data_IF_749807036645
#
_entry.id   IF_749807036645
#
_cell.length_a   1.000
_cell.length_b   1.000
_cell.length_c   1.000
_cell.angle_alpha   90.00
_cell.angle_beta   90.00
_cell.angle_gamma   90.00
#
_symmetry.space_group_name_H-M   'P 1'
#
loop_
_entity.id
_entity.type
_entity.pdbx_description
1 polymer ?
#
# COMPACT_ATOMS: atom_id res chain seq x y z
N UNK A 1 51.44 11.59 29.88
CA UNK A 1 49.92 10.72 30.12
C UNK A 1 49.23 11.54 29.57
N UNK A 2 48.72 10.74 27.90
CA UNK A 2 47.21 11.60 26.78
C UNK A 2 46.22 10.22 26.45
N UNK A 3 46.67 9.40 27.48
CA UNK A 3 45.36 8.21 26.99
C UNK A 3 44.06 7.81 27.13
N UNK A 4 43.46 8.06 27.90
CA UNK A 4 42.01 8.13 28.36
C UNK A 4 41.49 8.87 27.48
N UNK A 5 41.65 9.77 26.67
CA UNK A 5 40.61 10.84 26.06
C UNK A 5 40.81 9.99 24.55
N UNK A 6 41.36 9.67 24.00
CA UNK A 6 41.09 8.75 22.84
C UNK A 6 40.30 7.75 23.26
N UNK A 7 40.10 6.98 24.48
CA UNK A 7 39.41 5.66 24.72
C UNK A 7 37.50 6.09 24.65
N UNK A 8 37.27 7.09 25.47
CA UNK A 8 36.09 7.45 25.15
C UNK A 8 35.16 8.14 23.68
N UNK A 9 36.32 8.53 23.04
CA UNK A 9 35.68 8.91 21.60
C UNK A 9 35.62 7.67 21.07
N UNK A 10 36.74 6.93 20.47
CA UNK A 10 36.28 5.45 20.33
C UNK A 10 34.97 4.66 20.66
N UNK A 11 34.48 5.18 21.92
CA UNK A 11 33.43 4.11 22.25
C UNK A 11 32.23 4.73 21.91
N UNK A 12 32.29 6.40 21.49
CA UNK A 12 31.40 7.18 21.02
C UNK A 12 31.04 6.95 19.62
N UNK A 13 32.15 6.42 18.98
CA UNK A 13 31.93 6.45 17.63
C UNK A 13 31.45 4.71 17.30
N UNK A 14 31.83 3.75 18.07
CA UNK A 14 31.29 2.26 17.70
C UNK A 14 30.17 2.28 18.25
N UNK A 15 29.21 2.91 19.13
CA UNK A 15 28.06 2.99 19.56
C UNK A 15 27.43 4.31 18.51
N UNK A 16 27.63 4.81 17.88
CA UNK A 16 27.01 5.52 16.79
C UNK A 16 27.18 4.78 15.64
N UNK A 17 27.92 3.96 15.34
CA UNK A 17 27.98 3.22 13.89
C UNK A 17 27.20 2.14 14.33
N UNK A 18 26.83 1.57 15.60
CA UNK A 18 25.99 0.31 16.09
C UNK A 18 24.77 1.26 16.17
N UNK A 19 24.40 2.21 16.62
CA UNK A 19 22.94 2.28 16.44
C UNK A 19 22.34 2.65 14.76
N UNK A 20 23.18 3.03 14.38
CA UNK A 20 23.13 3.93 12.65
C UNK A 20 22.89 2.33 12.10
N UNK A 21 23.55 1.39 11.83
CA UNK A 21 23.22 -0.25 11.94
C UNK A 21 21.55 -0.97 12.02
N UNK A 22 21.76 -0.91 13.67
CA UNK A 22 20.73 -1.39 14.07
C UNK A 22 19.91 -0.25 13.29
N UNK A 23 19.33 1.10 13.34
CA UNK A 23 18.58 1.53 12.77
C UNK A 23 18.09 1.34 11.42
N UNK A 24 19.13 1.06 10.52
CA UNK A 24 18.90 0.72 8.64
C UNK A 24 18.52 -0.67 8.95
N UNK A 25 18.68 -1.91 9.78
CA UNK A 25 18.06 -2.99 10.31
C UNK A 25 16.67 -2.93 10.11
N UNK A 26 16.49 -2.43 11.02
CA UNK A 26 14.68 -2.35 11.65
C UNK A 26 14.30 -1.42 10.57
N UNK A 27 14.69 -0.62 10.07
CA UNK A 27 14.02 0.50 8.71
C UNK A 27 13.68 -1.11 7.52
N UNK A 28 14.78 -1.83 7.04
CA UNK A 28 14.36 -2.64 6.40
C UNK A 28 13.76 -3.45 6.68
N UNK A 29 13.28 -4.37 7.53
CA UNK A 29 12.75 -5.17 8.18
C UNK A 29 11.39 -4.67 8.56
N UNK A 30 11.27 -3.46 9.02
CA UNK A 30 10.02 -2.85 9.24
C UNK A 30 9.01 -2.30 8.01
N UNK A 31 9.55 -1.66 7.00
CA UNK A 31 9.04 -1.04 5.80
C UNK A 31 8.53 -1.46 4.95
N UNK A 32 9.20 -2.57 4.63
CA UNK A 32 7.99 -3.52 3.53
C UNK A 32 6.41 -3.79 4.32
N UNK A 33 6.23 -4.62 5.43
CA UNK A 33 5.28 -4.03 6.53
C UNK A 33 4.15 -2.90 6.41
N UNK A 34 4.73 -1.69 6.02
CA UNK A 34 4.10 -1.01 6.74
C UNK A 34 3.42 -0.08 5.01
N UNK A 35 3.87 -0.93 4.03
CA UNK A 35 4.04 -0.30 2.70
C UNK A 35 2.52 -0.45 2.46
N UNK A 36 2.19 -1.78 2.56
CA UNK A 36 0.60 -2.40 2.41
C UNK A 36 -0.03 -2.60 3.60
N UNK A 37 -1.43 -1.92 3.16
CA UNK A 37 -2.12 -2.20 4.49
C UNK A 37 -2.95 -3.01 4.20
N UNK A 38 -3.52 -4.29 4.96
CA UNK A 38 -4.25 -5.45 5.18
C UNK A 38 -5.07 -5.85 6.09
N UNK A 39 -6.40 -5.94 5.61
CA UNK A 39 -8.05 -5.77 6.83
C UNK A 39 -8.75 -7.00 6.39
N UNK A 40 -8.95 -7.45 7.38
CA UNK A 40 -10.23 -8.71 7.06
C UNK A 40 -11.60 -7.98 6.65
N UNK A 41 -11.98 -8.65 5.81
CA UNK A 41 -13.47 -8.09 5.25
C UNK A 41 -14.47 -8.94 6.05
N UNK A 42 -15.44 -8.01 6.47
CA UNK A 42 -17.08 -8.74 7.13
C UNK A 42 -17.75 -9.43 6.43
N UNK A 43 -17.39 -9.43 4.51
CA UNK A 43 -18.44 -10.25 3.44
C UNK A 43 -17.41 -11.18 3.30
N UNK A 44 -18.32 -12.00 2.68
CA UNK A 44 -17.97 -13.23 1.76
C UNK A 44 -16.71 -12.91 0.37
N UNK A 45 -16.29 -13.21 0.10
CA UNK A 45 -14.92 -13.05 -1.33
C UNK A 45 -15.84 -12.02 -2.56
N UNK A 46 -17.17 -12.32 -3.09
CA UNK A 46 -17.89 -11.64 -3.83
C UNK A 46 -18.35 -10.81 -3.91
N UNK A 47 -18.95 -10.59 -2.74
CA UNK A 47 -19.51 -9.63 -1.90
C UNK A 47 -18.92 -8.75 -1.56
N UNK A 48 -17.57 -9.00 -1.30
CA UNK A 48 -16.84 -8.06 -0.93
C UNK A 48 -16.33 -7.04 -2.47
N UNK A 49 -15.95 -8.32 -3.50
CA UNK A 49 -15.51 -7.53 -4.67
C UNK A 49 -16.90 -6.54 -5.38
N UNK A 50 -17.89 -7.03 -5.08
CA UNK A 50 -18.98 -6.27 -5.67
C UNK A 50 -18.86 -5.26 -4.89
N UNK A 51 -19.26 -5.12 -3.81
CA UNK A 51 -19.28 -3.51 -2.46
C UNK A 51 -18.21 -3.12 -2.93
N UNK A 52 -16.82 -3.01 -3.30
CA UNK A 52 -15.75 -2.52 -3.20
C UNK A 52 -15.91 -1.60 -4.67
N UNK A 53 -16.62 -2.45 -5.36
CA UNK A 53 -16.51 -1.78 -6.81
C UNK A 53 -17.85 -0.91 -6.96
N UNK A 54 -19.36 -0.66 -6.43
CA UNK A 54 -19.65 -0.23 -6.14
C UNK A 54 -19.51 1.16 -5.56
N UNK A 55 -18.74 1.15 -4.70
CA UNK A 55 -18.49 2.23 -3.27
C UNK A 55 -17.11 3.06 -4.16
N UNK A 56 -16.54 2.28 -4.83
CA UNK A 56 -15.32 3.08 -5.95
C UNK A 56 -16.02 4.06 -6.71
N UNK A 57 -17.26 3.97 -7.21
CA UNK A 57 -18.17 4.41 -8.19
C UNK A 57 -18.90 5.39 -7.54
N UNK A 58 -19.80 5.53 -6.68
CA UNK A 58 -20.48 6.07 -5.21
C UNK A 58 -19.42 7.25 -5.08
N UNK A 59 -17.85 6.93 -5.07
CA UNK A 59 -16.96 8.12 -4.51
C UNK A 59 -16.25 8.71 -5.63
N UNK A 60 -16.72 8.33 -7.13
CA UNK A 60 -16.49 9.28 -8.20
C UNK A 60 -15.52 9.08 -9.10
N UNK A 61 -14.90 7.63 -8.36
CA UNK A 61 -13.50 6.75 -9.16
C UNK A 61 -14.28 6.30 -10.68
N UNK A 62 -13.19 5.83 -11.53
CA UNK A 62 -13.76 4.44 -12.44
C UNK A 62 -12.99 3.36 -11.96
N UNK A 63 -14.01 2.40 -11.81
CA UNK A 63 -13.04 1.13 -12.49
C UNK A 63 -12.78 1.00 -13.46
N UNK A 64 -10.95 0.55 -13.58
CA UNK A 64 -10.62 0.49 -14.88
C UNK A 64 -10.24 -1.23 -15.39
N UNK A 65 -10.58 -1.95 -14.23
CA UNK A 65 -10.40 -3.06 -14.69
C UNK A 65 -10.50 -4.19 -13.42
N UNK A 66 -11.01 -5.41 -13.53
CA UNK A 66 -10.93 -6.61 -12.16
C UNK A 66 -10.01 -7.79 -12.80
N UNK A 67 -9.25 -7.35 -12.69
CA UNK A 67 -8.01 -8.77 -12.67
C UNK A 67 -8.48 -10.20 -12.14
N UNK A 68 -8.71 -11.27 -12.67
CA UNK A 68 -8.83 -12.78 -11.75
C UNK A 68 -7.53 -12.98 -12.20
N UNK A 69 -6.75 -12.84 -10.89
CA UNK A 69 -5.45 -13.54 -10.91
C UNK A 69 -5.48 -14.89 -11.16
N UNK A 70 -6.53 -15.90 -10.54
CA UNK A 70 -6.47 -17.36 -10.82
C UNK A 70 -6.36 -17.79 -12.33
N UNK A 71 -7.28 -16.80 -13.13
CA UNK A 71 -7.43 -17.09 -14.22
C UNK A 71 -6.43 -16.82 -14.98
N UNK A 72 -5.37 -15.72 -14.98
CA UNK A 72 -4.41 -15.94 -15.63
C UNK A 72 -3.23 -16.85 -15.45
N UNK A 73 -3.04 -17.28 -13.76
CA UNK A 73 -2.58 -18.37 -13.43
C UNK A 73 -2.36 -19.57 -14.23
N UNK A 74 -3.93 -19.90 -14.23
CA UNK A 74 -4.59 -21.33 -15.06
C UNK A 74 -4.10 -21.09 -16.57
N UNK A 75 -4.14 -19.96 -17.03
CA UNK A 75 -3.91 -19.85 -18.41
C UNK A 75 -2.33 -19.65 -18.74
N UNK A 76 -1.91 -19.67 -17.98
CA UNK A 76 -0.39 -19.77 -17.75
C UNK A 76 0.06 -21.39 -17.63
N UNK A 77 -0.87 -22.21 -17.81
CA UNK A 77 -0.51 -23.42 -17.07
C UNK A 77 -0.17 -23.80 -15.71
N UNK A 78 -0.67 -22.95 -14.73
CA UNK A 78 -0.47 -23.42 -13.24
C UNK A 78 -1.64 -23.57 -12.48
N UNK A 79 -1.69 -24.42 -11.47
CA UNK A 79 -2.48 -24.51 -10.55
C UNK A 79 -2.14 -23.07 -9.52
N UNK A 80 -3.23 -22.36 -8.85
CA UNK A 80 -3.60 -21.56 -7.59
C UNK A 80 -4.54 -21.94 -7.01
N UNK A 81 -4.92 -22.23 -5.55
CA UNK A 81 -5.96 -21.92 -5.13
C UNK A 81 -7.01 -20.69 -4.42
N UNK A 82 -5.80 -19.96 -3.78
CA UNK A 82 -6.42 -18.61 -2.94
C UNK A 82 -6.86 -18.11 -4.22
N UNK A 83 -8.29 -17.90 -4.01
CA UNK A 83 -8.59 -16.58 -4.85
C UNK A 83 -8.66 -15.59 -4.63
N UNK A 84 -7.92 -14.81 -5.84
CA UNK A 84 -7.30 -13.10 -5.68
C UNK A 84 -7.75 -12.44 -6.86
N UNK A 85 -8.47 -11.58 -6.56
CA UNK A 85 -9.29 -10.20 -7.74
C UNK A 85 -8.35 -8.97 -7.04
N UNK A 86 -7.85 -8.89 -8.62
CA UNK A 86 -7.24 -7.10 -8.13
C UNK A 86 -8.16 -6.25 -9.06
N UNK A 87 -8.84 -4.98 -8.17
CA UNK A 87 -9.56 -4.10 -8.64
C UNK A 87 -8.92 -2.96 -9.07
N UNK A 88 -8.54 -2.21 -10.27
CA UNK A 88 -7.99 -1.63 -10.41
C UNK A 88 -9.26 -0.31 -10.44
N UNK A 89 -8.49 0.77 -9.94
CA UNK A 89 -9.24 2.34 -9.82
C UNK A 89 -8.56 3.50 -10.43
N UNK A 90 -9.13 4.22 -10.70
CA UNK A 90 -8.43 5.70 -11.27
C UNK A 90 -9.74 7.13 -10.71
N UNK A 91 -9.04 7.89 -10.11
CA UNK A 91 -9.74 9.40 -9.79
C UNK A 91 -9.19 10.40 -11.39
N UNK A 92 -9.99 10.73 -12.94
CA UNK A 92 -9.20 11.51 -13.24
C UNK A 92 -8.61 12.88 -13.36
N UNK A 93 -9.09 13.07 -11.92
CA UNK A 93 -9.08 14.25 -11.62
C UNK A 93 -8.04 14.15 -10.59
N UNK A 94 -7.81 13.49 -9.96
CA UNK A 94 -6.64 13.25 -9.16
C UNK A 94 -5.57 12.89 -9.57
N UNK A 95 -5.51 11.98 -10.88
CA UNK A 95 -4.60 12.01 -11.76
C UNK A 95 -4.06 13.01 -12.12
N UNK A 96 -4.67 13.93 -12.89
CA UNK A 96 -4.87 15.12 -13.64
C UNK A 96 -3.69 15.92 -12.75
N UNK A 97 -4.07 15.86 -11.70
CA UNK A 97 -3.70 16.99 -10.48
C UNK A 97 -2.20 16.82 -10.43
N UNK A 98 -1.70 15.16 -9.84
CA UNK A 98 -0.43 14.72 -9.42
C UNK A 98 0.44 15.30 -11.07
N UNK A 99 -0.29 14.47 -11.96
CA UNK A 99 0.82 14.11 -13.34
C UNK A 99 0.76 15.58 -14.15
N UNK A 100 0.60 16.73 -13.52
CA UNK A 100 1.12 18.26 -14.30
C UNK A 100 1.98 18.14 -13.80
N UNK A 101 2.21 17.95 -11.91
CA UNK A 101 3.85 18.03 -11.57
C UNK A 101 4.76 17.05 -11.77
N UNK A 102 4.46 16.13 -11.42
CA UNK A 102 4.99 14.40 -11.09
C UNK A 102 4.72 13.57 -11.93
N UNK A 103 4.98 13.66 -13.18
CA UNK A 103 4.66 12.93 -14.48
C UNK A 103 5.61 11.12 -14.02
N UNK A 104 6.42 11.00 -13.25
CA UNK A 104 7.03 9.83 -12.64
C UNK A 104 6.74 8.80 -11.87
N UNK A 105 5.42 9.39 -11.10
CA UNK A 105 4.50 8.51 -10.33
C UNK A 105 3.21 7.78 -11.15
N UNK A 106 3.64 8.03 -12.29
CA UNK A 106 2.45 7.03 -13.54
C UNK A 106 2.54 5.84 -13.38
N UNK A 107 3.81 5.87 -12.94
CA UNK A 107 4.07 4.24 -12.92
C UNK A 107 3.42 2.87 -11.77
N UNK A 108 2.61 4.36 -10.73
CA UNK A 108 1.95 3.84 -9.46
C UNK A 108 0.31 3.80 -9.91
N UNK A 109 -0.06 4.21 -11.38
CA UNK A 109 -1.71 4.64 -11.48
C UNK A 109 -1.32 3.36 -13.05
N UNK A 110 -3.11 2.48 -12.59
CA UNK A 110 -4.18 3.12 -11.59
C UNK A 110 -3.51 2.43 -10.27
N UNK A 111 -3.84 2.99 -9.38
CA UNK A 111 -4.18 2.77 -7.91
C UNK A 111 -5.21 1.56 -8.32
N UNK A 112 -4.88 0.22 -7.14
CA UNK A 112 -4.91 -1.11 -6.64
C UNK A 112 -6.04 -1.66 -5.39
N UNK A 113 -6.73 -2.07 -5.55
CA UNK A 113 -7.45 -2.65 -4.80
C UNK A 113 -7.07 -4.37 -4.73
N UNK A 114 -7.03 -4.81 -3.66
CA UNK A 114 -6.84 -6.62 -4.14
C UNK A 114 -7.94 -7.04 -2.99
N UNK A 115 -8.55 -8.23 -3.65
CA UNK A 115 -9.14 -8.95 -2.71
C UNK A 115 -8.66 -10.61 -2.69
N UNK A 116 -8.44 -11.05 -1.52
CA UNK A 116 -7.91 -12.17 -1.64
C UNK A 116 -8.61 -13.27 -0.53
N UNK A 117 -8.24 -14.57 -0.84
CA UNK A 117 -8.76 -15.82 0.42
C UNK A 117 -7.76 -16.06 1.29
N UNK A 118 -7.24 -15.44 2.66
CA UNK A 118 -6.13 -16.35 3.20
C UNK A 118 -6.32 -18.12 3.75
N UNK A 119 -5.28 -19.08 3.94
CA UNK A 119 -5.42 -19.86 4.39
C UNK A 119 -6.44 -20.41 5.44
N UNK A 120 -6.82 -19.27 6.10
CA UNK A 120 -7.28 -19.73 7.38
C UNK A 120 -8.84 -19.29 6.87
N UNK A 121 -9.32 -19.62 5.88
CA UNK A 121 -10.46 -18.97 4.63
C UNK A 121 -11.15 -17.86 5.08
N UNK A 122 -10.80 -16.94 5.85
CA UNK A 122 -10.93 -15.49 5.66
C UNK A 122 -10.32 -15.15 4.67
N UNK A 123 -11.27 -13.40 4.48
CA UNK A 123 -11.67 -12.54 3.18
C UNK A 123 -11.10 -11.42 3.78
N UNK A 124 -9.78 -11.16 2.62
CA UNK A 124 -8.69 -10.22 3.07
C UNK A 124 -9.06 -9.04 1.78
N UNK A 125 -8.64 -7.68 1.98
CA UNK A 125 -8.51 -6.50 1.61
C UNK A 125 -6.99 -6.06 1.77
N UNK A 126 -6.54 -6.03 0.49
CA UNK A 126 -4.67 -4.99 1.02
C UNK A 126 -5.30 -4.12 -0.04
N UNK A 127 -4.59 -3.01 0.04
CA UNK A 127 -4.38 -1.73 -0.57
C UNK A 127 -2.82 -1.12 -0.12
N UNK A 128 -2.77 -0.57 -1.12
CA UNK A 128 -1.41 0.54 -0.74
C UNK A 128 -1.52 1.50 0.37
N UNK A 129 -0.76 1.83 1.08
CA UNK A 129 -1.06 2.66 2.26
C UNK A 129 -0.15 3.84 1.94
N UNK A 130 -1.72 4.67 1.10
CA UNK A 130 -1.33 5.72 0.58
C UNK A 130 -1.10 7.11 1.47
N UNK A 131 -1.62 6.90 2.63
CA UNK A 131 -0.85 8.41 4.05
C UNK A 131 0.71 7.75 4.25
N UNK A 132 1.36 6.55 3.68
CA UNK A 132 2.72 6.58 4.08
C UNK A 132 3.57 6.80 2.70
N UNK A 133 2.65 6.68 1.60
CA UNK A 133 3.70 7.24 0.35
C UNK A 133 3.11 8.36 0.42
N UNK A 134 2.21 9.48 0.83
CA UNK A 134 2.15 10.78 0.81
C UNK A 134 3.36 11.52 1.45
N UNK A 135 3.70 10.93 2.67
CA UNK A 135 5.20 11.13 3.29
C UNK A 135 6.27 10.74 2.74
N UNK A 136 6.19 9.96 1.85
CA UNK A 136 7.79 9.52 1.34
C UNK A 136 8.39 10.58 0.54
N UNK A 137 6.93 10.82 -1.01
CA UNK A 137 6.98 11.30 -2.18
C UNK A 137 6.66 13.11 -1.95
N UNK A 138 5.86 13.72 -0.65
CA UNK A 138 6.00 14.97 -0.07
C UNK A 138 5.07 15.95 -1.73
N UNK A 139 5.61 16.97 -1.41
CA UNK A 139 4.54 17.98 -2.73
C UNK A 139 3.54 18.02 -2.80
N UNK A 140 3.18 18.03 -4.09
CA UNK A 140 1.46 17.86 -4.88
C UNK A 140 1.24 16.15 -4.84
N UNK A 141 2.41 15.72 -4.97
CA UNK A 141 1.67 13.78 -4.37
C UNK A 141 1.23 13.81 -3.21
N UNK A 142 2.64 14.20 -1.99
CA UNK A 142 2.06 13.94 -1.03
C UNK A 142 0.39 14.97 -0.60
N UNK A 143 0.08 15.78 -1.47
CA UNK A 143 -0.98 16.49 -0.84
C UNK A 143 -2.27 15.64 -1.11
N UNK A 144 -1.92 15.55 -2.36
CA UNK A 144 -3.33 14.78 -3.10
C UNK A 144 -3.36 13.03 -2.90
N UNK A 145 -2.29 12.59 -2.49
CA UNK A 145 -2.13 10.95 -2.10
C UNK A 145 -2.79 10.87 -0.65
N UNK A 146 -2.25 11.61 0.37
CA UNK A 146 -2.39 11.78 1.94
C UNK A 146 -3.66 12.39 2.32
N UNK A 147 -4.06 13.55 1.67
CA UNK A 147 -5.61 13.97 2.04
C UNK A 147 -6.80 13.20 0.92
N UNK A 148 -6.83 13.72 -0.27
CA UNK A 148 -8.11 13.53 -0.96
C UNK A 148 -8.51 11.42 -1.30
N UNK A 149 -7.37 11.02 -1.64
CA UNK A 149 -6.99 9.76 -2.10
C UNK A 149 -7.25 8.98 -0.72
N UNK A 150 -6.78 9.31 0.40
CA UNK A 150 -7.23 8.58 1.80
C UNK A 150 -8.39 8.70 2.40
N UNK A 151 -8.87 9.81 2.31
CA UNK A 151 -10.57 10.25 2.53
C UNK A 151 -11.08 9.14 1.96
N UNK A 152 -11.32 9.51 0.37
CA UNK A 152 -12.27 8.89 -0.60
C UNK A 152 -11.69 7.06 -0.06
N UNK A 153 -10.70 6.62 -0.11
CA UNK A 153 -10.56 5.14 0.18
C UNK A 153 -11.05 5.13 1.74
N UNK A 154 -11.16 5.61 2.93
CA UNK A 154 -11.40 5.40 4.04
C UNK A 154 -12.94 5.06 3.84
N UNK A 155 -13.72 6.01 3.39
CA UNK A 155 -14.95 6.20 2.65
C UNK A 155 -15.73 5.19 1.94
N UNK A 156 -14.49 4.33 1.09
CA UNK A 156 -14.82 3.17 0.51
C UNK A 156 -15.13 2.35 1.05
N UNK A 157 -14.61 1.98 2.38
CA UNK A 157 -14.07 0.64 3.20
C UNK A 157 -15.14 0.97 4.41
N UNK A 158 -15.39 1.96 4.77
CA UNK A 158 -16.40 2.06 5.77
C UNK A 158 -17.46 1.22 6.31
N UNK A 159 -17.22 0.56 7.46
CA UNK A 159 -18.29 -0.53 7.99
C UNK A 159 -17.81 -1.92 6.96
N UNK A 160 -16.99 -1.83 5.70
CA UNK A 160 -16.99 -3.18 5.16
C UNK A 160 -15.46 -4.06 6.00
N UNK A 161 -14.50 -3.46 6.91
CA UNK A 161 -13.57 -4.17 7.27
C UNK A 161 -14.02 -4.53 8.92
N UNK A 162 -13.52 -5.69 9.60
CA UNK A 162 -13.16 -5.59 10.87
C UNK A 162 -12.35 -5.37 11.38
#
# INVERSE_FOLDING_TARGET
MPEKSNRKWTYGIIGLIGGIIICAILMVLIMPSMMIVTKESKLSFDETVATVQQRIKEQGWSVKGVSDVNHEIKKAGYEFKPRVKIIKLCKAEYAKEVLTTDRFVSCLMPCSISVWEGDDGKVYLSEMNMALMAKLFGGNVGKVMGGKVVDDEEKMLEGLLK
#
